data_IF_335852555621
#
_entry.id   IF_335852555621
#
_cell.length_a   1.000
_cell.length_b   1.000
_cell.length_c   1.000
_cell.angle_alpha   90.00
_cell.angle_beta   90.00
_cell.angle_gamma   90.00
#
_symmetry.space_group_name_H-M   'P 1'
#
loop_
_entity.id
_entity.type
_entity.pdbx_description
1 polymer ?
#
# COMPACT_ATOMS: atom_id res chain seq x y z
N UNK A 1 9.26 -1.73 -9.74
CA UNK A 1 10.25 -0.66 -9.38
C UNK A 1 10.40 -0.48 -7.95
N UNK A 2 11.35 -0.25 -7.31
CA UNK A 2 11.68 -0.62 -5.86
C UNK A 2 11.48 0.41 -5.31
N UNK A 3 10.35 0.87 -4.26
CA UNK A 3 9.95 2.13 -3.62
C UNK A 3 11.29 2.42 -2.33
N UNK A 4 11.89 3.17 -2.93
CA UNK A 4 12.76 3.79 -2.07
C UNK A 4 12.64 5.11 -1.38
N UNK A 5 13.16 5.27 -0.08
CA UNK A 5 12.70 6.16 0.70
C UNK A 5 12.22 8.04 0.10
N UNK A 6 12.83 7.97 -0.91
CA UNK A 6 12.69 9.13 -2.22
C UNK A 6 11.08 9.25 -2.69
N UNK A 7 10.51 8.34 -2.38
CA UNK A 7 9.42 8.49 -2.99
C UNK A 7 7.72 9.27 -2.02
N UNK A 8 7.92 9.42 -0.43
CA UNK A 8 7.53 9.93 0.00
C UNK A 8 7.36 10.90 0.12
N UNK A 9 6.59 11.99 0.03
CA UNK A 9 7.00 13.47 0.23
C UNK A 9 7.18 13.56 1.93
N UNK A 10 6.56 13.01 2.75
CA UNK A 10 6.83 13.64 4.24
C UNK A 10 7.60 11.90 5.05
N UNK A 11 8.52 11.64 4.92
CA UNK A 11 9.40 10.91 5.52
C UNK A 11 10.68 11.29 6.51
N UNK A 12 10.36 11.27 7.76
CA UNK A 12 9.54 10.72 8.44
C UNK A 12 8.04 12.03 8.63
N UNK A 13 7.12 11.42 9.16
CA UNK A 13 5.67 12.05 9.29
C UNK A 13 6.16 12.67 10.77
N UNK A 14 5.15 13.83 11.04
CA UNK A 14 5.56 14.18 11.98
C UNK A 14 5.03 13.79 12.73
N UNK A 15 5.87 13.90 14.36
CA UNK A 15 5.86 12.83 15.10
C UNK A 15 4.14 13.66 15.85
N UNK A 16 3.40 12.52 16.59
CA UNK A 16 2.63 13.33 17.73
C UNK A 16 3.31 12.85 19.05
N UNK A 17 3.48 14.24 19.78
CA UNK A 17 4.06 14.44 21.46
C UNK A 17 3.44 14.50 22.22
N UNK A 18 3.07 12.94 22.78
CA UNK A 18 2.37 13.30 23.94
C UNK A 18 0.74 12.65 24.11
N UNK A 19 -0.14 13.45 24.43
CA UNK A 19 -1.57 12.81 23.97
C UNK A 19 -1.81 13.37 22.54
N UNK A 20 -2.15 12.54 21.66
CA UNK A 20 -2.86 12.74 20.75
C UNK A 20 -3.90 13.73 20.65
N UNK A 21 -3.22 15.34 19.78
CA UNK A 21 -4.74 16.31 19.45
C UNK A 21 -5.38 15.97 18.15
N UNK A 22 -6.95 16.67 17.90
CA UNK A 22 -7.24 16.60 17.05
C UNK A 22 -6.68 17.00 15.82
N UNK A 23 -5.76 18.23 16.08
CA UNK A 23 -4.79 19.04 15.35
C UNK A 23 -3.94 17.98 14.55
N UNK A 24 -3.25 17.20 15.40
CA UNK A 24 -2.28 16.51 15.44
C UNK A 24 -2.37 15.55 14.34
N UNK A 25 -2.81 14.44 14.98
CA UNK A 25 -3.94 13.33 14.36
C UNK A 25 -4.51 14.07 12.51
N UNK A 26 -5.21 15.20 12.50
CA UNK A 26 -5.22 15.90 10.89
C UNK A 26 -4.41 16.08 10.01
N UNK A 27 -3.28 16.61 10.88
CA UNK A 27 -2.36 16.62 10.46
C UNK A 27 -1.08 15.37 9.80
N UNK A 28 -1.21 14.14 10.56
CA UNK A 28 -0.94 12.93 10.33
C UNK A 28 -1.46 12.41 9.11
N UNK A 29 -2.66 12.35 9.10
CA UNK A 29 -3.52 11.83 8.37
C UNK A 29 -3.09 12.05 7.13
N UNK A 30 -3.07 13.72 6.79
CA UNK A 30 -2.81 14.72 5.45
C UNK A 30 -1.35 13.93 5.00
N UNK A 31 -0.24 14.02 5.85
CA UNK A 31 0.88 13.15 5.14
C UNK A 31 0.72 11.94 5.31
N UNK A 32 0.02 10.65 5.47
CA UNK A 32 0.24 9.33 5.14
C UNK A 32 -0.47 9.46 3.99
N UNK A 33 -1.78 10.44 3.78
CA UNK A 33 -2.31 10.34 2.73
C UNK A 33 -1.70 10.81 1.61
N UNK A 34 -0.78 11.69 1.51
CA UNK A 34 0.25 12.15 0.34
C UNK A 34 0.92 11.16 0.23
N UNK A 35 1.91 10.51 1.22
CA UNK A 35 2.59 9.48 1.14
C UNK A 35 2.31 8.65 0.47
N UNK A 36 1.23 8.07 0.64
CA UNK A 36 0.52 6.83 -0.33
C UNK A 36 -0.16 7.33 -1.65
N UNK A 37 -0.03 8.50 -1.65
CA UNK A 37 -0.89 8.75 -3.11
C UNK A 37 0.12 8.97 -3.61
N UNK A 38 1.47 9.53 -3.47
CA UNK A 38 2.81 9.29 -4.45
C UNK A 38 3.13 7.84 -4.87
N UNK A 39 3.35 6.81 -4.10
CA UNK A 39 3.18 5.76 -4.73
C UNK A 39 1.95 5.22 -5.85
N UNK A 40 2.05 5.30 -7.36
CA UNK A 40 1.52 5.40 -8.30
C UNK A 40 1.02 3.97 -8.07
N UNK A 41 -0.37 3.85 -8.53
CA UNK A 41 -0.77 2.23 -9.19
C UNK A 41 -2.00 2.53 -10.41
N UNK A 42 -2.43 1.60 -10.80
CA UNK A 42 -3.31 1.56 -11.82
C UNK A 42 -4.63 1.44 -11.09
N UNK A 43 -4.56 0.44 -9.91
CA UNK A 43 -5.65 -0.47 -9.24
C UNK A 43 -6.40 0.58 -8.65
N UNK A 44 -6.52 1.57 -8.70
CA UNK A 44 -7.86 2.34 -7.91
C UNK A 44 -8.24 4.13 -9.14
N UNK A 45 -8.62 3.78 -10.19
CA UNK A 45 -8.69 5.04 -11.08
C UNK A 45 -7.04 6.05 -11.59
N UNK A 46 -5.97 5.40 -11.31
CA UNK A 46 -4.79 5.68 -11.81
C UNK A 46 -4.44 7.06 -11.13
N UNK A 47 -4.80 7.87 -10.62
CA UNK A 47 -4.33 9.13 -10.28
C UNK A 47 -4.18 9.32 -8.92
N UNK A 48 -5.29 8.39 -8.05
CA UNK A 48 -5.15 8.14 -6.50
C UNK A 48 -3.71 7.72 -5.77
N UNK A 49 -2.96 6.87 -6.11
CA UNK A 49 -1.99 5.98 -5.92
C UNK A 49 -2.36 4.91 -4.73
N UNK A 50 -1.92 4.55 -3.82
CA UNK A 50 -2.44 3.55 -3.13
C UNK A 50 -2.98 4.64 -2.10
N UNK A 51 -3.64 5.54 -2.28
CA UNK A 51 -4.32 6.31 -1.09
C UNK A 51 -5.37 5.15 -0.18
N UNK A 52 -5.90 4.30 -1.25
CA UNK A 52 -6.90 3.39 -0.73
C UNK A 52 -6.39 2.38 0.64
N UNK A 53 -5.18 2.71 1.04
CA UNK A 53 -4.81 1.50 1.96
C UNK A 53 -4.89 2.26 3.45
N UNK A 54 -4.92 3.35 3.24
CA UNK A 54 -5.31 4.20 4.33
C UNK A 54 -6.48 5.13 4.51
N UNK A 55 -7.26 5.40 3.16
CA UNK A 55 -8.29 5.60 3.32
C UNK A 55 -9.46 4.67 4.05
N UNK A 56 -10.22 5.12 4.22
CA UNK A 56 -12.11 4.39 4.58
C UNK A 56 -11.98 3.95 2.95
N UNK A 57 -12.86 2.71 2.67
CA UNK A 57 -13.12 2.54 1.03
C UNK A 57 -14.14 3.05 0.60
N UNK A 58 -15.31 3.70 1.16
CA UNK A 58 -16.33 4.37 0.89
C UNK A 58 -15.83 5.72 0.49
N UNK A 59 -15.13 6.47 1.18
CA UNK A 59 -14.76 7.68 0.97
C UNK A 59 -13.46 7.94 -0.30
N UNK A 60 -13.02 6.93 -0.42
CA UNK A 60 -11.80 6.66 -1.66
C UNK A 60 -12.61 6.06 -3.13
N UNK A 61 -13.72 5.29 -2.63
CA UNK A 61 -14.75 5.34 -4.25
C UNK A 61 -15.58 6.54 -4.66
N UNK A 62 -15.96 7.16 -3.52
CA UNK A 62 -16.65 8.38 -3.98
C UNK A 62 -15.61 8.79 -4.37
N UNK A 63 -14.31 9.42 -4.06
CA UNK A 63 -13.08 10.39 -4.18
C UNK A 63 -12.77 10.13 -5.77
N UNK A 64 -12.37 8.54 -5.91
CA UNK A 64 -11.65 8.19 -7.15
C UNK A 64 -12.61 7.32 -8.10
N UNK A 65 -13.65 7.58 -8.10
CA UNK A 65 -14.73 6.79 -8.66
C UNK A 65 -15.00 5.40 -9.31
N UNK A 66 -13.97 4.76 -8.83
CA UNK A 66 -13.38 3.60 -9.15
C UNK A 66 -12.77 2.94 -7.88
N UNK A 67 -13.04 2.14 -7.16
CA UNK A 67 -13.09 0.87 -6.31
C UNK A 67 -11.67 0.76 -6.61
N UNK A 68 -10.81 0.74 -5.58
CA UNK A 68 -9.13 0.15 -5.27
C UNK A 68 -9.66 -1.45 -5.27
N UNK A 69 -8.93 -2.14 -6.17
CA UNK A 69 -8.82 -3.67 -6.70
C UNK A 69 -7.56 -4.08 -5.44
N UNK A 70 -7.24 -4.85 -4.64
CA UNK A 70 -6.05 -5.27 -4.24
C UNK A 70 -5.91 -6.26 -4.75
N UNK A 71 -4.34 -6.26 -5.42
CA UNK A 71 -3.87 -7.26 -6.45
C UNK A 71 -3.56 -8.63 -5.93
N UNK A 72 -4.44 -9.62 -6.35
CA UNK A 72 -3.99 -10.97 -5.76
C UNK A 72 -2.72 -11.89 -5.74
N UNK A 73 -2.67 -12.47 -5.03
CA UNK A 73 -1.15 -13.33 -4.57
C UNK A 73 -0.97 -13.74 -6.25
N UNK A 74 0.23 -13.69 -7.03
CA UNK A 74 -0.09 -14.32 -8.06
C UNK A 74 0.08 -15.77 -8.27
N UNK A 75 0.96 -16.21 -6.91
CA UNK A 75 1.34 -18.13 -6.64
C UNK A 75 2.48 -17.66 -7.18
N UNK A 76 2.94 -19.57 -7.61
CA UNK A 76 4.00 -19.58 -8.24
C UNK A 76 3.81 -19.53 -10.08
N UNK A 77 4.85 -19.35 -10.57
CA UNK A 77 5.20 -19.44 -12.35
C UNK A 77 3.99 -20.55 -13.00
N UNK A 78 3.02 -19.90 -13.82
CA UNK A 78 2.23 -21.15 -14.43
C UNK A 78 3.16 -21.84 -15.02
N UNK A 79 3.15 -23.29 -15.67
CA UNK A 79 3.60 -24.13 -16.46
C UNK A 79 2.70 -23.60 -17.89
N UNK A 80 3.72 -23.63 -19.00
CA UNK A 80 3.35 -23.32 -20.58
C UNK A 80 2.02 -24.29 -20.31
N UNK A 81 0.94 -24.26 -21.23
CA UNK A 81 -0.37 -24.51 -21.52
C UNK A 81 0.19 -25.86 -22.44
N UNK A 82 -0.27 -26.92 -22.39
CA UNK A 82 0.10 -27.73 -23.87
C UNK A 82 -0.44 -26.88 -25.31
N UNK A 83 0.59 -27.51 -26.29
CA UNK A 83 0.33 -26.62 -27.38
C UNK A 83 0.28 -25.30 -27.86
N UNK A 84 0.60 -24.28 -26.38
CA UNK A 84 0.76 -23.00 -27.10
C UNK A 84 1.81 -22.77 -27.73
N UNK A 85 1.72 -21.83 -28.82
CA UNK A 85 2.96 -20.67 -29.58
C UNK A 85 3.77 -20.13 -28.40
N UNK A 86 4.91 -19.97 -28.69
CA UNK A 86 5.95 -18.94 -27.98
C UNK A 86 5.60 -17.97 -27.66
N UNK A 87 4.48 -17.22 -28.55
CA UNK A 87 4.24 -15.68 -28.35
C UNK A 87 3.10 -15.58 -27.22
N UNK A 88 2.09 -16.80 -27.05
CA UNK A 88 0.99 -17.36 -26.28
C UNK A 88 2.04 -17.31 -24.38
N UNK A 89 2.95 -18.28 -24.46
CA UNK A 89 4.43 -18.65 -23.41
C UNK A 89 4.34 -17.62 -23.14
N UNK A 90 5.24 -16.49 -24.32
CA UNK A 90 5.36 -14.88 -23.87
C UNK A 90 4.54 -14.10 -23.21
N UNK A 91 3.55 -13.73 -23.62
CA UNK A 91 2.20 -13.05 -23.05
C UNK A 91 1.76 -13.36 -21.67
N UNK A 92 1.94 -14.43 -21.12
CA UNK A 92 1.85 -15.06 -20.07
C UNK A 92 2.94 -15.25 -19.26
N UNK A 93 4.34 -15.43 -19.17
CA UNK A 93 5.13 -14.84 -18.31
C UNK A 93 4.74 -13.10 -17.98
N UNK A 94 5.02 -12.44 -18.93
CA UNK A 94 4.96 -10.89 -19.11
C UNK A 94 3.60 -10.51 -18.17
N UNK A 95 2.43 -11.27 -18.53
CA UNK A 95 1.16 -10.96 -17.47
C UNK A 95 1.56 -11.50 -16.22
N UNK A 96 2.36 -12.50 -15.64
CA UNK A 96 2.80 -13.68 -14.83
C UNK A 96 3.67 -12.44 -14.29
N UNK A 97 4.77 -11.58 -14.53
CA UNK A 97 5.93 -10.51 -14.56
C UNK A 97 5.18 -9.17 -13.40
N UNK A 98 4.13 -8.86 -14.12
CA UNK A 98 3.16 -7.88 -14.35
C UNK A 98 2.79 -7.98 -12.34
N UNK A 99 1.43 -9.09 -12.61
CA UNK A 99 0.71 -9.27 -11.28
C UNK A 99 1.79 -9.35 -10.12
N UNK A 100 3.12 -10.09 -10.52
CA UNK A 100 4.40 -10.09 -9.00
C UNK A 100 4.63 -8.61 -8.82
N UNK A 101 4.88 -8.02 -9.97
CA UNK A 101 5.27 -6.58 -9.02
C UNK A 101 4.13 -5.80 -9.06
N UNK A 102 2.57 -5.93 -8.78
CA UNK A 102 1.86 -5.08 -8.44
C UNK A 102 1.38 -5.69 -7.32
N UNK A 103 1.61 -6.86 -6.93
CA UNK A 103 1.40 -7.61 -5.40
C UNK A 103 2.86 -7.15 -4.59
N UNK A 104 4.16 -6.89 -4.94
CA UNK A 104 4.82 -6.94 -4.32
C UNK A 104 4.61 -5.35 -3.83
N UNK A 105 4.42 -4.36 -4.68
CA UNK A 105 4.83 -2.80 -4.57
C UNK A 105 3.50 -2.71 -3.57
N UNK A 106 2.22 -3.40 -4.04
CA UNK A 106 1.01 -3.06 -2.90
C UNK A 106 1.47 -3.55 -1.53
N UNK A 107 2.10 -4.82 -1.26
CA UNK A 107 2.44 -5.33 0.07
C UNK A 107 3.61 -4.29 0.78
N UNK A 108 4.31 -4.16 -0.25
CA UNK A 108 5.63 -2.79 0.17
C UNK A 108 5.33 -1.52 0.82
N UNK A 109 4.32 -1.14 0.09
CA UNK A 109 3.59 0.46 0.28
C UNK A 109 2.66 -0.03 1.55
N UNK A 110 2.33 -1.15 1.84
CA UNK A 110 1.52 -1.23 2.86
C UNK A 110 2.54 -0.97 4.45
N UNK A 111 3.39 -2.01 4.42
CA UNK A 111 4.19 -2.04 5.41
C UNK A 111 5.38 -0.93 5.14
N UNK A 112 5.13 -0.08 4.42
CA UNK A 112 6.01 1.39 5.08
C UNK A 112 5.65 2.15 5.14
N UNK A 113 4.10 2.52 4.87
CA UNK A 113 3.30 3.31 5.56
C UNK A 113 2.74 2.81 6.73
N UNK A 114 2.32 1.30 7.52
CA UNK A 114 2.06 1.18 8.63
C UNK A 114 3.76 1.44 9.73
N UNK A 115 4.60 1.10 8.94
CA UNK A 115 5.92 1.75 9.87
C UNK A 115 5.97 3.14 10.25
N UNK A 116 5.32 3.79 8.94
CA UNK A 116 5.55 5.48 9.48
C UNK A 116 4.18 5.63 10.36
N UNK A 117 3.83 5.24 10.17
CA UNK A 117 2.69 5.42 11.02
C UNK A 117 3.16 4.97 12.83
N UNK A 118 3.30 4.10 12.62
CA UNK A 118 3.98 3.35 13.83
C UNK A 118 5.08 4.26 14.70
N UNK A 119 5.55 4.65 13.49
CA UNK A 119 7.43 5.79 14.19
C UNK A 119 6.43 6.95 15.14
N UNK A 120 5.59 7.16 14.46
CA UNK A 120 4.67 8.78 14.59
C UNK A 120 4.00 8.89 15.58
N UNK A 121 3.69 7.90 16.44
CA UNK A 121 3.14 7.94 17.32
C UNK A 121 3.76 7.16 18.77
N UNK A 122 3.19 7.22 19.54
CA UNK A 122 3.78 6.97 20.95
C UNK A 122 3.01 5.24 21.04
N UNK A 123 4.01 4.21 21.23
CA UNK A 123 3.00 3.13 21.64
C UNK A 123 1.85 3.21 22.58
N UNK A 124 2.13 3.61 23.53
CA UNK A 124 0.86 3.55 24.53
C UNK A 124 -0.42 3.89 23.77
N UNK A 125 -0.79 4.52 22.67
CA UNK A 125 -2.05 4.43 21.87
C UNK A 125 -2.20 3.67 21.34
N UNK A 126 -1.64 2.76 20.45
CA UNK A 126 -2.16 2.44 19.72
C UNK A 126 -1.56 -0.02 20.22
N UNK A 127 -0.75 -0.17 21.32
CA UNK A 127 -0.21 -0.94 22.12
C UNK A 127 -1.08 -2.44 22.50
N UNK A 128 -2.52 -1.78 22.31
CA UNK A 128 -3.53 -2.87 22.28
C UNK A 128 -3.86 -3.60 21.06
N UNK A 129 -3.67 -2.80 19.76
CA UNK A 129 -4.14 -3.39 18.00
C UNK A 129 -3.08 -4.34 18.56
N UNK A 130 -1.61 -4.54 19.31
CA UNK A 130 -0.96 -5.55 18.91
C UNK A 130 -0.95 -6.88 18.59
N UNK A 131 -0.90 -7.80 17.77
CA UNK A 131 -1.01 -9.33 18.58
C UNK A 131 0.16 -9.50 18.96
N UNK A 132 0.20 -10.02 20.24
CA UNK A 132 0.73 -10.96 21.16
C UNK A 132 2.06 -12.05 20.08
N UNK A 133 1.27 -12.38 19.59
CA UNK A 133 2.53 -13.95 18.82
C UNK A 133 2.85 -12.83 17.42
N UNK A 134 2.05 -12.14 16.73
CA UNK A 134 2.31 -11.78 15.27
C UNK A 134 2.89 -10.60 15.20
N UNK A 135 2.71 -9.16 16.23
CA UNK A 135 2.87 -8.43 16.36
C UNK A 135 1.61 -7.35 15.32
N UNK A 136 2.01 -6.47 14.91
CA UNK A 136 1.48 -5.56 14.14
C UNK A 136 0.94 -6.07 12.83
N UNK A 137 0.20 -5.97 12.71
CA UNK A 137 -0.54 -6.93 11.34
C UNK A 137 0.27 -6.29 9.74
N UNK A 138 0.77 -7.33 8.57
CA UNK A 138 1.63 -7.11 7.78
C UNK A 138 1.19 -6.89 6.79
#
# INVERSE_FOLDING_TARGET
MTTTTSDFPHDPLTPIDGMPTSDAIYTLTRQIYANAKSIETTRGGGDNGHLALVMDPATYLLRAGEAYVVPPNPGPHPDPVAGATNAQITAAANAYANAVTEYALHKKTMKALLHQLLAAVEPTYYEELEDLTFGYAD
#
